data_IF_405481034884
#
_entry.id   IF_405481034884
#
_cell.length_a   1.000
_cell.length_b   1.000
_cell.length_c   1.000
_cell.angle_alpha   90.00
_cell.angle_beta   90.00
_cell.angle_gamma   90.00
#
_symmetry.space_group_name_H-M   'P 1'
#
loop_
_entity.id
_entity.type
_entity.pdbx_description
1 polymer ?
#
# COMPACT_ATOMS: atom_id res chain seq x y z
N UNK A 1 6.61 1.78 36.37
CA UNK A 1 5.92 1.44 35.02
C UNK A 1 6.52 2.49 34.29
N UNK A 2 6.95 2.13 33.38
CA UNK A 2 7.90 3.38 32.66
C UNK A 2 6.68 3.56 31.35
N UNK A 3 5.79 4.40 31.47
CA UNK A 3 5.01 5.24 30.10
C UNK A 3 6.24 5.39 29.24
N UNK A 4 6.18 4.77 27.59
CA UNK A 4 6.96 5.47 27.06
C UNK A 4 6.37 6.98 26.50
N UNK A 5 6.81 8.04 26.40
CA UNK A 5 6.50 9.34 25.60
C UNK A 5 5.55 9.32 24.39
N UNK A 6 4.48 9.91 24.47
CA UNK A 6 3.98 9.83 23.34
C UNK A 6 4.86 10.91 21.74
N UNK A 7 4.73 9.73 21.33
CA UNK A 7 5.52 10.44 19.58
C UNK A 7 5.00 11.97 19.04
N UNK A 8 6.37 12.61 18.95
CA UNK A 8 5.58 14.20 18.37
C UNK A 8 5.21 13.89 16.98
N UNK A 9 3.78 14.58 16.77
CA UNK A 9 3.35 15.05 15.31
C UNK A 9 4.73 15.09 14.31
N UNK A 10 5.18 15.53 14.34
CA UNK A 10 6.37 15.85 13.11
C UNK A 10 7.12 14.28 12.68
N UNK A 11 7.46 13.45 13.87
CA UNK A 11 7.82 12.42 13.77
C UNK A 11 6.72 11.27 13.48
N UNK A 12 5.81 11.29 14.43
CA UNK A 12 4.43 10.59 13.35
C UNK A 12 4.29 10.72 12.21
N UNK A 13 3.81 12.10 11.51
CA UNK A 13 3.72 12.44 9.59
C UNK A 13 5.27 11.61 9.05
N UNK A 14 6.19 12.09 9.41
CA UNK A 14 7.71 11.25 8.80
C UNK A 14 7.15 10.12 8.70
N UNK A 15 7.31 9.13 9.87
CA UNK A 15 7.29 7.54 10.15
C UNK A 15 6.37 7.33 9.14
N UNK A 16 4.87 8.03 8.79
CA UNK A 16 3.90 7.50 8.31
C UNK A 16 4.18 7.58 6.65
N UNK A 17 5.04 8.52 6.16
CA UNK A 17 5.73 9.24 5.06
C UNK A 17 5.05 10.31 4.47
N UNK A 18 3.92 10.86 5.07
CA UNK A 18 3.21 12.04 4.95
C UNK A 18 4.21 13.36 4.97
N UNK A 19 4.99 13.56 5.82
CA UNK A 19 6.11 14.06 5.06
C UNK A 19 6.21 14.38 3.85
N UNK A 20 6.87 13.25 3.89
CA UNK A 20 7.97 12.84 2.48
C UNK A 20 6.36 13.32 1.08
N UNK A 21 5.71 13.03 1.47
CA UNK A 21 4.14 12.84 0.93
C UNK A 21 4.01 14.15 0.17
N UNK A 22 4.00 15.21 1.71
CA UNK A 22 4.10 16.39 1.62
C UNK A 22 4.79 17.73 0.85
N UNK A 23 5.84 17.27 1.23
CA UNK A 23 7.47 18.22 0.53
C UNK A 23 7.62 17.23 -1.22
N UNK A 24 7.01 16.08 -1.66
CA UNK A 24 7.15 15.97 -2.95
C UNK A 24 5.74 15.98 -3.72
N UNK A 25 4.50 16.43 -3.19
CA UNK A 25 3.32 17.23 -3.57
C UNK A 25 3.50 18.86 -3.73
N UNK A 26 5.03 19.58 -2.91
CA UNK A 26 4.85 21.03 -2.76
C UNK A 26 5.84 21.39 -4.12
N UNK A 27 6.33 19.95 -4.97
CA UNK A 27 6.80 19.98 -6.15
C UNK A 27 6.13 19.58 -7.75
N UNK A 28 4.82 18.98 -7.34
CA UNK A 28 3.97 18.53 -7.66
C UNK A 28 2.57 19.73 -8.12
N UNK A 29 2.40 20.22 -7.08
CA UNK A 29 0.90 20.97 -7.26
C UNK A 29 1.46 22.59 -7.30
N UNK A 30 1.04 22.74 -8.48
CA UNK A 30 1.49 24.07 -9.07
C UNK A 30 0.80 25.38 -7.68
N UNK A 31 1.86 26.24 -7.66
CA UNK A 31 0.62 27.35 -6.50
C UNK A 31 0.09 27.94 -6.86
N UNK A 32 -0.61 27.90 -7.97
CA UNK A 32 -2.03 28.20 -8.50
C UNK A 32 -2.75 27.18 -8.12
N UNK A 33 -3.06 25.88 -7.82
CA UNK A 33 -3.87 25.20 -7.65
C UNK A 33 -3.89 24.95 -6.04
N UNK A 34 -3.13 25.18 -5.32
CA UNK A 34 -2.95 26.12 -4.02
C UNK A 34 -4.14 26.81 -4.06
N UNK A 35 -3.66 28.13 -4.23
CA UNK A 35 -4.94 29.23 -5.01
C UNK A 35 -5.82 29.71 -5.51
N UNK A 36 -6.00 28.05 -6.04
CA UNK A 36 -7.42 28.37 -6.67
C UNK A 36 -8.51 27.19 -6.08
N UNK A 37 -8.29 26.70 -4.92
CA UNK A 37 -9.51 26.42 -4.35
C UNK A 37 -10.47 27.33 -3.73
N UNK A 38 -11.35 27.83 -4.37
CA UNK A 38 -12.38 28.65 -4.34
C UNK A 38 -12.83 28.81 -2.96
N UNK A 39 -13.06 29.85 -2.55
CA UNK A 39 -14.48 29.49 -1.37
C UNK A 39 -15.78 28.79 -1.66
N UNK A 40 -15.51 27.90 -1.98
CA UNK A 40 -16.64 27.06 -2.26
C UNK A 40 -17.88 27.51 -1.39
N UNK A 41 -18.82 27.37 -2.14
CA UNK A 41 -19.77 27.91 -0.67
C UNK A 41 -20.27 26.17 0.15
N UNK A 42 -19.62 25.30 0.57
CA UNK A 42 -19.50 24.27 0.92
C UNK A 42 -18.35 24.03 2.24
N UNK A 43 -18.37 23.07 2.77
CA UNK A 43 -17.34 23.16 4.01
C UNK A 43 -15.66 22.53 3.70
N UNK A 44 -15.23 23.71 4.31
CA UNK A 44 -13.82 24.39 3.55
C UNK A 44 -12.44 22.61 3.85
N UNK A 45 -13.46 21.57 4.77
CA UNK A 45 -13.00 20.66 4.65
C UNK A 45 -12.68 19.83 3.60
N UNK A 46 -13.82 19.27 3.06
CA UNK A 46 -13.88 18.99 1.57
C UNK A 46 -13.18 19.37 0.46
N UNK A 47 -12.38 20.44 0.78
CA UNK A 47 -11.58 21.09 -0.73
C UNK A 47 -10.40 20.92 -0.18
N UNK A 48 -9.92 20.51 1.24
CA UNK A 48 -8.60 20.26 1.95
C UNK A 48 -8.62 18.49 1.48
N UNK A 49 -9.55 17.78 1.66
CA UNK A 49 -9.83 16.01 1.45
C UNK A 49 -9.41 16.30 0.16
N UNK A 50 -9.69 16.84 -0.91
CA UNK A 50 -9.95 17.02 -2.52
C UNK A 50 -8.48 16.93 -2.99
N UNK A 51 -7.81 17.74 -2.32
CA UNK A 51 -6.02 18.43 -2.63
C UNK A 51 -5.48 16.76 -1.76
N UNK A 52 -5.53 16.00 -0.63
CA UNK A 52 -5.22 15.14 -0.28
C UNK A 52 -5.16 14.13 -0.77
N UNK A 53 -6.33 13.76 -1.85
CA UNK A 53 -6.61 12.37 -2.33
C UNK A 53 -5.39 11.76 -2.81
N UNK A 54 -4.95 13.24 -4.24
CA UNK A 54 -3.97 12.46 -4.84
C UNK A 54 -2.50 12.04 -4.09
N UNK A 55 -2.39 12.92 -3.34
CA UNK A 55 -0.82 12.67 -2.74
C UNK A 55 -0.90 11.64 -2.11
N UNK A 56 -2.16 11.22 -1.46
CA UNK A 56 -2.03 10.07 -0.59
C UNK A 56 -2.23 9.00 -1.27
N UNK A 57 -3.15 8.85 -2.80
CA UNK A 57 -2.71 8.10 -3.57
C UNK A 57 -1.39 7.73 -3.79
N UNK A 58 -0.44 8.76 -4.19
CA UNK A 58 0.70 8.88 -5.04
C UNK A 58 1.42 8.07 -3.86
N UNK A 59 1.48 8.19 -2.44
CA UNK A 59 2.34 7.85 -1.45
C UNK A 59 1.91 6.27 -1.43
N UNK A 60 0.25 5.92 -1.18
CA UNK A 60 0.14 4.25 -1.06
C UNK A 60 0.75 3.52 -2.55
N UNK A 61 1.11 4.30 -3.61
CA UNK A 61 1.61 3.57 -5.05
C UNK A 61 3.23 3.49 -4.37
N UNK A 62 3.79 4.39 -4.19
CA UNK A 62 5.47 4.73 -3.70
C UNK A 62 5.33 3.56 -2.75
N UNK A 63 4.62 3.04 -1.89
CA UNK A 63 4.78 1.97 -0.86
C UNK A 63 4.78 0.87 -1.22
N UNK A 64 3.64 1.03 -2.40
CA UNK A 64 2.72 -0.93 -2.62
C UNK A 64 4.21 -1.52 -4.32
N UNK A 65 4.88 0.22 -5.05
CA UNK A 65 5.51 -0.15 -5.78
C UNK A 65 6.77 -1.16 -5.18
N UNK A 66 7.29 -0.45 -3.97
CA UNK A 66 8.60 -1.27 -2.80
C UNK A 66 8.11 -2.17 -2.44
N UNK A 67 7.09 -2.67 -2.02
CA UNK A 67 5.90 -4.35 -1.89
C UNK A 67 5.94 -5.02 -3.25
N UNK A 68 6.15 -4.60 -4.25
CA UNK A 68 5.68 -5.51 -5.18
C UNK A 68 7.05 -5.71 -5.54
N UNK A 69 7.88 -5.02 -5.54
CA UNK A 69 9.28 -5.75 -6.27
C UNK A 69 9.92 -6.49 -5.08
N UNK A 70 10.06 -6.09 -3.64
CA UNK A 70 10.43 -6.86 -2.43
C UNK A 70 10.15 -8.01 -3.07
N UNK A 71 8.85 -8.83 -3.42
CA UNK A 71 8.59 -9.80 -3.75
C UNK A 71 9.14 -10.52 -5.32
N UNK A 72 9.08 -9.97 -6.02
CA UNK A 72 9.66 -9.87 -7.21
C UNK A 72 10.50 -8.68 -8.21
N UNK A 73 11.63 -8.50 -7.78
CA UNK A 73 12.43 -7.80 -8.56
C UNK A 73 12.95 -7.52 -9.94
N UNK A 74 13.09 -7.01 -10.46
CA UNK A 74 13.60 -5.76 -11.58
C UNK A 74 14.23 -5.37 -11.84
N UNK A 75 14.20 -4.37 -13.12
CA UNK A 75 15.30 -3.55 -13.96
C UNK A 75 15.35 -2.24 -13.08
N UNK A 76 13.98 -2.08 -12.43
CA UNK A 76 13.64 -0.69 -11.58
C UNK A 76 14.51 -0.18 -11.11
N UNK A 77 14.33 1.29 -10.02
CA UNK A 77 15.50 2.03 -9.46
C UNK A 77 14.36 1.09 -7.83
N UNK A 78 13.35 0.84 -7.70
CA UNK A 78 12.84 0.20 -6.52
C UNK A 78 14.04 -0.96 -6.28
N UNK A 79 14.17 -2.08 -7.40
CA UNK A 79 15.12 -3.07 -7.05
C UNK A 79 16.47 -2.69 -7.04
N UNK A 80 17.31 -1.93 -6.96
CA UNK A 80 18.26 -1.34 -7.26
C UNK A 80 18.55 -0.89 -5.72
N UNK A 81 17.41 0.09 -5.54
CA UNK A 81 17.52 0.44 -4.16
C UNK A 81 17.27 -0.32 -3.25
N UNK A 82 16.32 -1.75 -2.93
CA UNK A 82 16.76 -2.58 -1.85
C UNK A 82 17.47 -3.22 -2.04
N UNK A 83 18.66 -3.36 -2.60
CA UNK A 83 19.76 -3.87 -2.74
C UNK A 83 19.73 -5.44 -4.08
N UNK A 84 18.30 -5.57 -4.29
CA UNK A 84 18.53 -6.70 -5.26
C UNK A 84 17.81 -6.64 -7.29
N UNK A 85 18.39 -5.69 -7.77
CA UNK A 85 18.47 -5.69 -9.32
C UNK A 85 18.50 -7.23 -9.71
N UNK A 86 17.40 -6.93 -10.94
CA UNK A 86 17.56 -7.77 -11.57
C UNK A 86 17.47 -7.74 -13.05
N UNK A 87 18.23 -8.15 -13.76
CA UNK A 87 18.27 -8.08 -15.57
C UNK A 87 17.17 -9.03 -16.39
N UNK A 88 15.83 -9.26 -15.41
CA UNK A 88 14.68 -9.90 -16.22
C UNK A 88 13.72 -9.00 -15.81
N UNK A 89 12.82 -8.78 -16.55
CA UNK A 89 11.71 -7.93 -16.16
C UNK A 89 10.82 -8.64 -14.46
N UNK A 90 10.24 -7.70 -13.97
CA UNK A 90 10.45 -7.58 -12.36
C UNK A 90 8.46 -7.29 -12.16
N UNK A 91 8.10 -6.86 -11.01
CA UNK A 91 6.88 -6.72 -10.29
C UNK A 91 6.37 -5.31 -11.38
N UNK A 92 7.57 -4.60 -11.81
CA UNK A 92 6.58 -3.15 -11.85
C UNK A 92 6.39 -3.51 -13.61
N UNK A 93 7.13 -4.16 -14.21
CA UNK A 93 7.42 -4.36 -15.74
C UNK A 93 5.89 -5.16 -15.93
N UNK A 94 5.54 -6.05 -14.69
CA UNK A 94 4.12 -6.90 -14.74
C UNK A 94 2.68 -6.14 -14.21
N UNK A 95 3.21 -4.61 -13.72
CA UNK A 95 2.22 -4.13 -13.77
C UNK A 95 1.36 -4.29 -12.41
N UNK A 96 2.28 -5.51 -11.46
CA UNK A 96 2.02 -6.00 -10.47
C UNK A 96 1.10 -4.76 -9.17
N UNK A 97 1.66 -3.50 -9.09
CA UNK A 97 1.16 -2.62 -8.53
C UNK A 97 0.00 -2.07 -8.27
N UNK A 98 -0.18 -2.07 -9.83
CA UNK A 98 -1.49 -1.65 -10.38
C UNK A 98 -2.28 -2.75 -10.02
N UNK A 99 -2.64 -4.22 -10.28
CA UNK A 99 -2.97 -5.13 -9.82
C UNK A 99 -3.21 -5.29 -8.31
N UNK A 100 -2.58 -5.10 -7.28
CA UNK A 100 -2.55 -4.80 -5.84
C UNK A 100 -3.01 -4.15 -5.08
N UNK A 101 -3.16 -2.70 -6.05
CA UNK A 101 -4.03 -1.50 -5.67
C UNK A 101 -5.75 -1.92 -6.20
N UNK A 102 -5.56 -2.47 -7.23
CA UNK A 102 -6.87 -2.73 -7.85
C UNK A 102 -8.07 -3.73 -7.11
N UNK A 103 -6.65 -4.93 -6.60
CA UNK A 103 -7.20 -6.39 -5.68
C UNK A 103 -7.86 -5.58 -4.24
N UNK A 104 -6.88 -5.12 -3.97
CA UNK A 104 -7.50 -3.84 -2.25
C UNK A 104 -8.26 -3.37 -2.72
N UNK A 105 -8.42 -2.43 -3.35
CA UNK A 105 -9.55 -1.15 -3.33
C UNK A 105 -11.05 -2.03 -3.80
N UNK A 106 -10.61 -2.85 -4.62
CA UNK A 106 -12.05 -2.84 -5.55
C UNK A 106 -12.73 -4.42 -5.18
N UNK A 107 -11.82 -5.57 -4.62
CA UNK A 107 -12.02 -7.03 -4.70
C UNK A 107 -11.56 -7.59 -3.21
N UNK A 108 -10.75 -6.98 -2.02
CA UNK A 108 -10.80 -8.15 -1.42
C UNK A 108 -12.03 -7.26 -0.56
N UNK A 109 -12.93 -7.77 0.06
CA UNK A 109 -13.88 -7.45 1.61
C UNK A 109 -13.18 -7.32 2.90
N UNK A 110 -12.22 -6.01 2.75
CA UNK A 110 -12.13 -6.35 4.26
C UNK A 110 -13.22 -5.90 5.21
N UNK A 111 -13.56 -6.67 5.97
CA UNK A 111 -14.60 -6.40 6.76
C UNK A 111 -14.68 -4.70 7.30
N UNK A 112 -15.67 -4.30 6.88
CA UNK A 112 -15.35 -2.38 7.80
C UNK A 112 -15.24 -2.68 8.97
N UNK A 113 -15.31 -3.90 9.89
CA UNK A 113 -15.06 -4.04 11.35
C UNK A 113 -13.22 -3.81 11.34
N UNK A 114 -12.50 -4.03 10.25
CA UNK A 114 -11.02 -4.00 10.43
C UNK A 114 -10.84 -2.51 9.86
N UNK A 115 -10.99 -2.20 9.06
CA UNK A 115 -10.53 -1.24 7.79
C UNK A 115 -10.80 0.29 9.27
N UNK A 116 -12.33 0.13 9.95
CA UNK A 116 -12.12 1.04 10.69
C UNK A 116 -11.54 0.95 11.81
N UNK A 117 -11.12 0.24 12.56
CA UNK A 117 -10.33 0.12 13.63
C UNK A 117 -9.25 0.57 13.40
N UNK A 118 -7.89 0.40 12.19
CA UNK A 118 -7.38 0.57 11.59
C UNK A 118 -6.90 2.09 11.68
N UNK A 119 -8.24 2.61 10.76
CA UNK A 119 -8.17 3.92 10.55
C UNK A 119 -8.71 4.50 12.07
N UNK A 120 -9.37 4.45 12.68
CA UNK A 120 -9.49 5.01 13.97
C UNK A 120 -8.02 4.93 14.67
N UNK A 121 -7.39 3.91 15.02
CA UNK A 121 -5.90 4.13 15.51
C UNK A 121 -4.88 5.28 14.55
N UNK A 122 -5.14 4.97 13.59
CA UNK A 122 -4.47 5.79 12.80
C UNK A 122 -4.95 7.66 13.03
N UNK A 123 -6.26 7.64 13.10
CA UNK A 123 -6.61 8.87 13.32
C UNK A 123 -6.67 9.49 15.08
N UNK A 124 -6.44 8.34 15.88
CA UNK A 124 -6.36 8.65 17.08
C UNK A 124 -4.46 8.83 17.43
N UNK A 125 -3.78 7.90 16.87
CA UNK A 125 -2.40 8.61 16.80
C UNK A 125 -2.34 9.68 16.12
N UNK A 126 -3.07 10.64 15.23
CA UNK A 126 -3.28 11.77 14.72
C UNK A 126 -3.64 12.63 15.85
N UNK A 127 -5.42 12.44 16.65
CA UNK A 127 -5.51 13.44 17.76
C UNK A 127 -4.52 13.92 18.61
N UNK A 128 -3.86 13.11 19.34
CA UNK A 128 -3.16 13.01 20.37
C UNK A 128 -1.69 13.95 20.86
N UNK A 129 -1.70 14.60 19.45
CA UNK A 129 -0.19 15.42 18.80
C UNK A 129 0.05 16.80 19.19
N UNK A 130 -1.12 17.54 19.98
CA UNK A 130 -1.36 19.09 19.64
C UNK A 130 -0.39 19.33 19.59
N UNK A 131 0.76 19.88 18.52
CA UNK A 131 1.68 21.26 18.13
C UNK A 131 1.97 21.61 17.11
N UNK A 132 2.53 22.65 16.98
CA UNK A 132 2.40 23.83 15.63
C UNK A 132 3.95 23.64 15.62
N UNK A 133 3.84 23.59 13.88
CA UNK A 133 4.95 23.03 12.88
C UNK A 133 5.97 24.64 12.29
N UNK A 134 7.05 24.63 12.89
CA UNK A 134 7.84 25.87 12.24
C UNK A 134 7.97 25.16 11.02
N UNK A 135 8.10 26.71 9.73
CA UNK A 135 8.34 26.35 8.09
C UNK A 135 6.79 26.43 7.96
N UNK A 136 5.92 26.26 8.30
CA UNK A 136 4.65 26.34 7.84
C UNK A 136 3.50 27.44 7.88
N UNK A 137 4.79 28.83 8.14
CA UNK A 137 3.91 29.91 8.36
C UNK A 137 3.97 30.69 6.48
N UNK A 138 4.26 29.94 5.46
CA UNK A 138 3.66 29.84 4.01
C UNK A 138 2.65 28.95 3.53
N UNK A 139 2.37 27.72 4.64
CA UNK A 139 0.94 27.10 4.63
C UNK A 139 -0.56 27.82 5.28
N UNK A 140 -1.07 27.91 4.63
CA UNK A 140 -2.67 28.11 5.25
C UNK A 140 -2.33 27.09 6.79
N UNK A 141 -3.79 27.95 7.36
CA UNK A 141 -4.01 27.27 8.80
C UNK A 141 -4.19 25.75 8.83
N UNK A 142 -4.09 25.28 7.64
CA UNK A 142 -5.01 24.11 7.40
C UNK A 142 -3.75 22.83 7.74
N UNK A 143 -2.99 23.02 8.81
CA UNK A 143 -2.37 21.71 9.12
C UNK A 143 -3.61 21.24 10.43
N UNK A 144 -4.16 22.32 11.36
CA UNK A 144 -4.93 21.44 11.83
C UNK A 144 -6.39 21.36 11.12
N UNK A 145 -6.32 21.53 9.73
CA UNK A 145 -7.63 20.88 8.76
C UNK A 145 -6.88 19.17 8.39
N UNK A 146 -5.37 19.12 8.67
CA UNK A 146 -4.54 17.88 7.97
C UNK A 146 -5.42 17.12 8.74
N UNK A 147 -5.30 16.76 9.80
CA UNK A 147 -5.81 16.28 10.71
C UNK A 147 -7.13 15.77 11.09
N UNK A 148 -7.95 16.43 10.84
CA UNK A 148 -9.19 16.95 10.48
C UNK A 148 -9.97 16.46 9.18
N UNK A 149 -9.12 16.88 8.11
CA UNK A 149 -9.46 15.71 6.59
C UNK A 149 -9.05 14.79 6.84
N UNK A 150 -7.96 14.42 7.31
CA UNK A 150 -7.59 12.66 7.18
C UNK A 150 -8.69 12.13 8.29
N UNK A 151 -8.75 12.83 9.33
CA UNK A 151 -10.33 12.15 10.29
C UNK A 151 -11.27 11.98 9.21
N UNK A 152 -11.98 13.02 8.78
CA UNK A 152 -12.86 13.17 8.07
C UNK A 152 -12.89 12.06 6.90
N UNK A 153 -12.01 11.97 6.13
CA UNK A 153 -11.52 11.16 5.37
C UNK A 153 -11.36 9.56 5.52
N UNK A 154 -10.82 9.16 7.04
CA UNK A 154 -11.04 8.07 7.46
C UNK A 154 -12.15 8.05 8.49
N UNK A 155 -13.20 8.78 8.35
CA UNK A 155 -14.55 8.96 8.94
C UNK A 155 -15.82 8.87 8.31
N UNK A 156 -15.69 9.13 6.92
CA UNK A 156 -16.84 9.53 5.49
C UNK A 156 -16.67 7.72 5.50
N UNK A 157 -18.08 7.65 5.17
CA UNK A 157 -18.30 6.32 4.74
C UNK A 157 -18.07 5.94 3.10
N UNK A 158 -17.31 7.07 2.55
CA UNK A 158 -16.62 6.91 1.02
C UNK A 158 -15.92 5.96 1.01
N UNK A 159 -15.61 4.96 1.40
CA UNK A 159 -14.79 3.51 1.21
C UNK A 159 -13.38 3.77 0.59
N UNK A 160 -12.68 4.20 1.77
CA UNK A 160 -11.37 4.57 1.43
C UNK A 160 -10.60 3.45 0.63
N UNK A 161 -9.92 3.86 0.01
CA UNK A 161 -8.99 2.51 -1.02
C UNK A 161 -7.76 1.66 -0.20
N UNK A 162 -8.35 0.70 0.08
CA UNK A 162 -7.43 -0.16 1.58
C UNK A 162 -5.90 0.02 1.04
N UNK A 163 -5.68 -0.15 0.12
CA UNK A 163 -4.27 0.68 -0.57
C UNK A 163 -3.71 1.34 0.60
N UNK A 164 -4.59 2.99 1.15
CA UNK A 164 -3.77 3.63 2.34
C UNK A 164 -3.76 3.29 3.47
N UNK A 165 -4.85 2.63 3.95
CA UNK A 165 -4.11 1.83 5.48
C UNK A 165 -2.86 0.99 5.51
N UNK A 166 -2.89 -0.08 4.35
CA UNK A 166 -1.72 -1.02 3.97
C UNK A 166 -0.77 -0.20 4.10
N UNK A 167 -0.87 0.68 3.26
CA UNK A 167 0.71 1.78 3.47
C UNK A 167 0.95 2.23 4.10
N UNK A 168 0.39 2.77 4.97
CA UNK A 168 0.78 3.76 6.08
C UNK A 168 0.87 2.83 7.35
N UNK A 169 0.43 1.49 6.93
CA UNK A 169 0.53 0.73 8.27
C UNK A 169 2.52 0.11 7.81
N UNK A 170 2.42 -0.53 6.57
CA UNK A 170 4.31 -0.87 6.17
C UNK A 170 4.96 0.68 6.21
N UNK A 171 4.83 1.38 6.19
CA UNK A 171 5.48 2.76 6.31
C UNK A 171 5.79 2.79 8.16
N UNK A 172 5.23 2.69 8.54
CA UNK A 172 5.16 2.94 10.46
C UNK A 172 5.42 1.78 10.81
N UNK A 173 5.68 0.79 10.47
CA UNK A 173 6.91 -0.41 10.80
C UNK A 173 8.21 -0.51 10.10
N UNK A 174 8.38 0.36 8.93
CA UNK A 174 9.62 0.12 8.24
C UNK A 174 10.08 1.48 9.06
N UNK A 175 9.76 2.56 9.83
CA UNK A 175 10.32 3.76 10.26
C UNK A 175 10.93 2.95 12.15
N UNK A 176 9.73 1.85 12.50
CA UNK A 176 10.83 1.46 13.79
C UNK A 176 11.60 -0.17 13.44
N UNK A 177 11.85 0.05 11.86
CA UNK A 177 12.60 -1.35 11.56
C UNK A 177 14.07 -0.27 11.41
N UNK A 178 14.01 1.04 10.31
CA UNK A 178 15.22 1.62 10.22
C UNK A 178 14.33 3.26 10.50
N UNK A 179 14.94 4.19 11.61
CA UNK A 179 14.67 5.70 11.64
C UNK A 179 14.79 6.18 10.70
N UNK A 180 15.98 5.85 9.70
CA UNK A 180 16.53 7.00 8.82
C UNK A 180 15.50 7.09 7.58
N UNK A 181 14.53 5.53 7.07
CA UNK A 181 14.10 5.50 5.95
C UNK A 181 13.38 6.43 6.17
N UNK A 182 12.79 7.61 6.74
CA UNK A 182 11.98 8.85 6.94
C UNK A 182 13.16 10.02 5.66
N UNK A 183 14.01 9.28 5.48
CA UNK A 183 14.87 10.57 3.94
C UNK A 183 15.36 9.28 2.98
N UNK A 184 14.77 9.74 2.01
CA UNK A 184 15.46 8.87 0.78
C UNK A 184 14.84 9.23 -0.20
N UNK A 185 15.42 8.56 -1.44
CA UNK A 185 14.73 8.95 -2.71
C UNK A 185 13.53 8.58 -3.69
N UNK A 186 12.38 7.26 -2.52
CA UNK A 186 11.44 7.28 -2.72
C UNK A 186 10.76 8.25 -1.85
N UNK A 187 8.96 8.33 -1.78
CA UNK A 187 8.16 9.11 -1.21
C UNK A 187 8.05 8.35 -0.09
N UNK A 188 8.02 7.52 0.22
CA UNK A 188 7.30 6.29 1.44
C UNK A 188 8.61 5.78 2.11
N UNK A 189 8.66 5.89 3.32
CA UNK A 189 9.62 4.91 4.50
C UNK A 189 10.05 3.44 3.74
N UNK A 190 8.58 2.66 3.54
CA UNK A 190 8.95 1.36 3.14
C UNK A 190 9.42 0.92 1.92
N UNK A 191 9.52 1.83 0.38
CA UNK A 191 10.00 1.99 -0.13
C UNK A 191 11.40 2.40 -0.38
N UNK A 192 12.52 2.95 0.86
CA UNK A 192 13.50 3.33 1.00
C UNK A 192 14.60 1.79 1.66
N UNK A 193 13.36 1.22 2.38
CA UNK A 193 13.99 0.12 2.90
C UNK A 193 14.91 -1.38 1.51
N UNK A 194 16.41 -1.83 2.32
CA UNK A 194 16.62 -2.71 2.21
C UNK A 194 15.72 -4.21 2.14
N UNK A 195 16.70 -5.05 1.23
CA UNK A 195 15.10 -6.45 1.37
C UNK A 195 15.38 -6.85 2.67
N UNK A 196 16.81 -6.78 3.33
CA UNK A 196 16.53 -7.43 4.83
C UNK A 196 15.82 -6.56 5.37
N UNK A 197 15.94 -5.32 5.73
CA UNK A 197 14.74 -4.56 6.42
C UNK A 197 13.17 -4.44 5.94
N UNK A 198 13.10 -4.92 4.73
CA UNK A 198 12.02 -5.21 4.54
C UNK A 198 11.02 -6.54 5.04
N UNK A 199 11.89 -7.93 4.84
CA UNK A 199 11.71 -8.81 5.57
C UNK A 199 11.52 -8.80 6.91
N UNK A 200 12.58 -7.86 8.09
CA UNK A 200 11.80 -7.35 9.29
C UNK A 200 10.84 -6.95 9.51
N UNK A 201 10.52 -5.90 8.56
CA UNK A 201 9.19 -5.27 8.51
C UNK A 201 7.71 -6.72 8.82
N UNK A 202 7.91 -7.56 7.65
CA UNK A 202 7.07 -8.57 7.81
C UNK A 202 7.22 -9.62 8.85
N UNK A 203 8.13 -9.79 9.75
CA UNK A 203 8.43 -10.22 10.48
C UNK A 203 8.06 -9.85 12.14
N UNK A 204 7.86 -8.54 11.96
CA UNK A 204 6.90 -7.47 12.99
C UNK A 204 5.72 -7.57 12.60
N UNK A 205 5.26 -7.72 11.60
CA UNK A 205 3.61 -7.62 11.30
C UNK A 205 2.83 -8.95 11.73
N UNK A 206 4.22 -10.06 11.36
CA UNK A 206 3.56 -11.41 11.97
C UNK A 206 3.47 -11.83 13.08
N UNK A 207 4.43 -10.87 13.79
CA UNK A 207 4.89 -11.39 15.43
C UNK A 207 3.44 -10.98 16.53
N UNK A 208 3.71 -11.82 17.63
CA UNK A 208 2.47 -12.07 18.79
C UNK A 208 2.80 -10.99 19.24
N UNK A 209 3.80 -10.16 19.92
CA UNK A 209 3.87 -8.93 20.66
C UNK A 209 4.20 -7.75 19.83
N UNK A 210 3.74 -7.96 18.24
CA UNK A 210 4.36 -6.17 17.88
C UNK A 210 3.12 -5.31 18.65
N UNK A 211 4.06 -3.92 18.75
CA UNK A 211 3.47 -2.77 19.30
C UNK A 211 2.42 -2.11 18.41
N UNK A 212 2.18 -2.93 17.49
CA UNK A 212 0.25 -2.74 16.33
C UNK A 212 -0.59 -3.58 16.85
N UNK A 213 -0.06 -4.83 17.18
CA UNK A 213 -1.01 -5.62 17.78
C UNK A 213 -1.93 -4.97 18.86
N UNK A 214 -0.95 -4.66 19.84
CA UNK A 214 -1.30 -3.62 21.04
C UNK A 214 -2.10 -2.64 21.10
N UNK A 215 -1.31 -2.20 19.62
CA UNK A 215 -2.57 -0.53 19.70
C UNK A 215 -3.98 -0.78 19.05
N UNK A 216 -3.80 -1.96 18.17
CA UNK A 216 -4.88 -2.22 17.10
C UNK A 216 -6.10 -2.22 18.38
N UNK A 217 -5.50 -3.73 19.16
CA UNK A 217 -6.47 -4.33 20.07
C UNK A 217 -7.63 -3.37 21.01
N UNK A 218 -7.16 -2.22 21.38
CA UNK A 218 -8.10 -1.37 22.01
C UNK A 218 -8.81 -0.73 21.51
N UNK A 219 -8.87 -1.20 20.04
CA UNK A 219 -10.33 -0.71 19.49
C UNK A 219 -11.27 -1.26 18.76
N UNK A 220 -10.97 -2.62 18.51
CA UNK A 220 -11.85 -3.69 18.18
C UNK A 220 -12.87 -4.09 19.35
N UNK A 221 -14.06 -3.98 19.05
CA UNK A 221 -15.38 -4.26 19.86
C UNK A 221 -15.05 -6.02 20.21
N UNK A 222 -15.15 -6.50 21.51
CA UNK A 222 -15.40 -7.62 21.99
C UNK A 222 -17.04 -8.58 21.37
N UNK A 223 -16.22 -9.92 20.46
CA UNK A 223 -15.16 -10.91 20.69
C UNK A 223 -14.13 -10.81 20.00
N UNK A 224 -13.90 -9.56 18.98
CA UNK A 224 -12.54 -9.68 18.17
C UNK A 224 -11.58 -9.57 18.77
N UNK A 225 -11.83 -8.59 20.11
CA UNK A 225 -10.26 -8.66 20.79
C UNK A 225 -9.69 -10.21 21.19
N UNK A 226 -8.24 -9.80 20.88
CA UNK A 226 -7.39 -10.86 21.14
C UNK A 226 -7.17 -11.49 19.61
N UNK A 227 -8.34 -11.18 18.41
CA UNK A 227 -8.00 -11.89 17.22
C UNK A 227 -7.07 -11.42 16.11
N UNK A 228 -6.42 -9.92 16.64
CA UNK A 228 -5.31 -9.18 15.77
C UNK A 228 -4.43 -9.84 15.38
N UNK A 229 -3.82 -10.50 16.16
CA UNK A 229 -2.38 -11.35 16.05
C UNK A 229 -2.63 -12.18 14.43
N UNK A 230 -3.79 -12.61 14.64
CA UNK A 230 -4.39 -13.91 14.08
C UNK A 230 -4.83 -12.93 12.53
N UNK A 231 -5.32 -12.05 12.40
CA UNK A 231 -5.66 -11.17 10.96
C UNK A 231 -4.26 -10.51 10.30
N UNK A 232 -3.34 -10.27 11.20
CA UNK A 232 -1.96 -9.23 11.42
C UNK A 232 -0.65 -10.40 10.50
N UNK A 233 -1.39 -11.42 11.07
CA UNK A 233 -0.42 -12.70 10.38
C UNK A 233 -1.14 -13.06 8.91
N UNK A 234 -2.44 -13.30 8.65
CA UNK A 234 -3.51 -13.45 7.34
C UNK A 234 -2.91 -11.79 6.44
N UNK A 235 -2.74 -11.21 7.03
CA UNK A 235 -2.59 -9.77 6.24
C UNK A 235 -0.81 -9.62 5.96
N UNK A 236 0.15 -10.17 6.59
CA UNK A 236 1.48 -10.39 6.34
C UNK A 236 1.46 -11.76 5.15
N UNK A 237 1.00 -12.61 5.05
CA UNK A 237 0.56 -13.24 4.62
C UNK A 237 0.66 -13.21 2.49
N UNK A 238 -0.50 -12.19 2.90
CA UNK A 238 -1.98 -12.29 1.89
C UNK A 238 -0.96 -10.62 1.05
N UNK A 239 -0.70 -10.13 1.52
CA UNK A 239 0.26 -8.77 0.99
C UNK A 239 1.56 -9.65 0.03
N UNK A 240 1.90 -10.49 0.52
CA UNK A 240 3.02 -11.20 -0.25
C UNK A 240 2.51 -12.21 -1.61
N UNK A 241 1.66 -12.90 -1.03
CA UNK A 241 1.22 -13.51 -2.17
C UNK A 241 0.81 -12.89 -3.34
N UNK A 242 -0.53 -11.96 -2.94
CA UNK A 242 -1.55 -10.65 -4.04
C UNK A 242 -0.34 -9.78 -4.53
N UNK A 243 0.83 -9.68 -3.71
CA UNK A 243 2.05 -9.18 -4.82
C UNK A 243 2.93 -9.77 -5.61
N UNK A 244 3.21 -11.62 -5.44
CA UNK A 244 3.38 -12.47 -6.05
C UNK A 244 2.48 -12.69 -7.29
N UNK A 245 1.32 -13.01 -7.09
CA UNK A 245 0.32 -13.18 -8.43
C UNK A 245 0.56 -12.24 -8.94
N UNK A 246 0.28 -11.04 -8.68
CA UNK A 246 -0.06 -9.59 -9.46
C UNK A 246 0.68 -9.74 -10.50
N UNK A 247 2.37 -10.25 -10.12
CA UNK A 247 3.39 -10.40 -11.32
C UNK A 247 3.94 -11.35 -11.76
N UNK A 248 2.97 -12.41 -11.66
CA UNK A 248 3.15 -13.99 -12.55
C UNK A 248 1.69 -14.23 -13.02
N UNK A 249 0.88 -13.35 -13.23
CA UNK A 249 -0.57 -13.09 -14.15
C UNK A 249 -0.74 -12.38 -15.48
N UNK A 250 -1.85 -12.65 -16.39
CA UNK A 250 -1.49 -11.95 -17.22
C UNK A 250 -2.39 -10.11 -17.11
N UNK A 251 -2.39 -10.08 -16.00
CA UNK A 251 -3.05 -8.88 -15.71
C UNK A 251 -2.97 -7.66 -16.89
N UNK A 252 -1.36 -7.31 -16.95
CA UNK A 252 -0.72 -6.26 -17.70
C UNK A 252 -1.00 -6.26 -19.58
N UNK A 253 -1.03 -7.24 -19.80
CA UNK A 253 -1.30 -7.62 -20.88
C UNK A 253 -2.46 -8.50 -21.81
N UNK A 254 -3.68 -8.76 -20.92
CA UNK A 254 -4.48 -9.01 -21.24
C UNK A 254 -5.84 -7.75 -21.19
N UNK A 255 -5.93 -8.23 -22.55
CA UNK A 255 -7.19 -6.87 -23.58
C UNK A 255 -8.79 -7.63 -22.89
N UNK A 256 -9.19 -7.35 -22.13
CA UNK A 256 -10.55 -6.93 -21.71
C UNK A 256 -11.53 -7.26 -22.75
N UNK A 257 -11.39 -6.68 -23.85
CA UNK A 257 -12.13 -6.28 -24.90
C UNK A 257 -12.36 -7.24 -26.40
N UNK A 258 -11.01 -7.61 -26.33
CA UNK A 258 -10.72 -9.03 -26.98
C UNK A 258 -10.89 -10.10 -26.61
N UNK A 259 -10.83 -10.39 -25.03
CA UNK A 259 -10.41 -11.78 -24.24
C UNK A 259 -8.58 -12.39 -24.85
N UNK A 260 -8.14 -11.55 -25.19
CA UNK A 260 -6.68 -12.13 -26.18
C UNK A 260 -5.51 -10.85 -25.13
N UNK A 261 -4.64 -12.03 -24.94
CA UNK A 261 -3.35 -11.25 -24.70
C UNK A 261 -2.89 -10.41 -25.61
N UNK A 262 -2.07 -9.42 -25.76
CA UNK A 262 -1.91 -8.40 -26.25
C UNK A 262 0.18 -8.61 -26.23
N UNK A 263 0.76 -9.59 -25.66
CA UNK A 263 2.45 -9.53 -25.39
C UNK A 263 2.05 -10.83 -24.24
N UNK A 264 3.64 -11.22 -24.39
CA UNK A 264 3.74 -12.06 -23.30
C UNK A 264 3.96 -11.98 -21.67
N UNK A 265 3.28 -12.17 -20.91
CA UNK A 265 3.14 -12.31 -19.74
C UNK A 265 4.26 -12.32 -18.79
N UNK A 266 5.03 -11.14 -17.89
CA UNK A 266 6.27 -11.46 -16.96
C UNK A 266 6.44 -12.69 -16.71
N UNK A 267 5.44 -13.58 -15.66
CA UNK A 267 5.59 -15.08 -15.28
C UNK A 267 5.80 -15.35 -15.82
N UNK A 268 5.58 -15.83 -17.17
CA UNK A 268 5.56 -16.37 -18.46
C UNK A 268 7.21 -16.61 -18.89
N UNK A 269 7.68 -15.33 -19.29
CA UNK A 269 8.75 -14.98 -19.34
C UNK A 269 9.84 -15.48 -18.37
N UNK A 270 9.88 -15.10 -16.81
CA UNK A 270 10.36 -15.60 -15.36
C UNK A 270 10.09 -17.09 -15.42
N UNK A 271 9.62 -17.75 -15.69
CA UNK A 271 9.43 -19.35 -15.65
C UNK A 271 9.76 -19.89 -16.68
N UNK A 272 9.89 -19.38 -18.01
CA UNK A 272 10.58 -20.32 -18.83
C UNK A 272 8.91 -20.76 -19.93
N UNK A 273 7.93 -20.51 -19.00
CA UNK A 273 6.74 -21.45 -20.05
C UNK A 273 6.34 -21.03 -20.67
N UNK A 274 5.80 -21.86 -21.74
CA UNK A 274 5.86 -21.70 -23.47
C UNK A 274 6.78 -20.68 -23.76
N UNK A 275 7.45 -21.02 -23.89
CA UNK A 275 8.59 -20.31 -24.75
C UNK A 275 8.27 -19.85 -26.96
N UNK A 276 7.83 -20.76 -26.77
CA UNK A 276 7.28 -20.97 -28.60
C UNK A 276 5.90 -20.61 -28.43
N UNK A 277 5.24 -20.07 -27.77
CA UNK A 277 3.75 -19.92 -27.91
C UNK A 277 2.62 -21.30 -27.30
N UNK A 278 1.49 -20.68 -27.11
CA UNK A 278 0.30 -21.40 -26.79
C UNK A 278 0.85 -22.83 -27.05
N UNK A 279 0.13 -23.89 -26.13
CA UNK A 279 0.62 -24.84 -25.57
C UNK A 279 -0.62 -25.70 -26.78
N UNK A 280 -1.22 -25.31 -27.44
CA UNK A 280 -2.25 -25.79 -28.75
C UNK A 280 -1.67 -27.09 -28.61
N UNK A 281 -1.99 -28.52 -28.50
CA UNK A 281 -1.59 -29.73 -28.69
C UNK A 281 -0.48 -30.28 -28.40
N UNK A 282 -0.20 -29.79 -26.99
CA UNK A 282 1.12 -30.78 -26.30
C UNK A 282 0.49 -31.72 -25.84
N UNK A 283 0.87 -33.50 -25.75
CA UNK A 283 1.15 -34.41 -25.42
C UNK A 283 0.02 -34.75 -23.79
N UNK A 284 -0.06 -33.85 -23.18
CA UNK A 284 -0.18 -33.24 -22.07
C UNK A 284 -1.86 -33.48 -21.74
N UNK A 285 -2.68 -32.62 -23.11
CA UNK A 285 -4.04 -32.43 -23.20
C UNK A 285 -4.37 -33.35 -24.29
N UNK A 286 -3.73 -34.63 -24.81
CA UNK A 286 -3.99 -35.58 -25.65
C UNK A 286 -4.36 -36.85 -24.84
N UNK A 287 -5.16 -36.45 -24.07
CA UNK A 287 -5.26 -37.04 -22.74
C UNK A 287 -6.28 -37.14 -21.86
N UNK A 288 -7.74 -36.13 -22.01
CA UNK A 288 -9.08 -36.52 -21.31
C UNK A 288 -9.68 -37.39 -21.87
N UNK A 289 -8.87 -38.80 -21.67
CA UNK A 289 -9.11 -40.13 -21.23
C UNK A 289 -10.11 -40.93 -22.09
N UNK A 290 -9.36 -42.12 -22.77
CA UNK A 290 -9.99 -42.59 -23.30
C UNK A 290 -10.94 -42.62 -25.08
N UNK A 291 -10.69 -41.42 -25.27
CA UNK A 291 -11.62 -40.75 -26.33
C UNK A 291 -13.23 -39.99 -25.78
N UNK A 292 -12.49 -40.04 -24.19
CA UNK A 292 -14.24 -39.61 -24.18
C UNK A 292 -14.45 -37.89 -24.39
N UNK A 293 -16.07 -37.62 -24.93
CA UNK A 293 -15.72 -35.88 -25.50
C UNK A 293 -16.27 -35.40 -24.20
N UNK A 294 -17.10 -35.72 -23.17
CA UNK A 294 -18.47 -35.53 -22.54
C UNK A 294 -18.44 -36.34 -21.07
N UNK A 295 -18.96 -35.27 -20.08
CA UNK A 295 -19.54 -35.87 -18.63
C UNK A 295 -20.65 -35.56 -18.38
N UNK A 296 -21.96 -36.90 -17.68
CA UNK A 296 -22.92 -35.84 -17.35
C UNK A 296 -22.96 -36.42 -15.85
N UNK A 297 -23.73 -35.75 -15.52
CA UNK A 297 -24.12 -36.04 -13.74
C UNK A 297 -24.99 -37.58 -13.52
#
# INVERSE_FOLDING_TARGET
>A
MNSKPPLARRAFLARIGLLGAAVGAGGLLPRSALAAVPAAEGDPLSGVVGLLRPVLAELSRDTLNGLTVFVVPGKDRYSAAQGTPSDTPGALEAEGTDFLMNALDNFVPFPDQLAKPIGAALATGLADTGVELPGLDLLPVQLGTLDKALRALLENDATLPLSLPIASTLNLLATQVNPLAVNGPFLSPFARLSYAEKARVFQLLEGPDSDLVALLDVHFPEPLKHSVSGLLKFLGGALIEFATFGAYTEYAVFDERTKQLTGRPVGWQLTGYQPDGPVEGWDDFIGYYQGRTEVHD
#
